data_IF_258498998543
#
_entry.id   IF_258498998543
#
_cell.length_a   1.000
_cell.length_b   1.000
_cell.length_c   1.000
_cell.angle_alpha   90.00
_cell.angle_beta   90.00
_cell.angle_gamma   90.00
#
_symmetry.space_group_name_H-M   'P 1'
#
loop_
_entity.id
_entity.type
_entity.pdbx_description
1 polymer ?
#
# COMPACT_ATOMS: atom_id res chain seq x y z
N UNK A 1 -27.96 -8.25 -7.00
CA UNK A 1 -26.39 -8.39 -7.15
C UNK A 1 -26.10 -7.37 -6.27
N UNK A 2 -25.01 -7.38 -5.16
CA UNK A 2 -24.31 -6.03 -4.56
C UNK A 2 -23.64 -5.72 -5.26
N UNK A 3 -23.45 -4.38 -5.29
CA UNK A 3 -22.39 -3.52 -6.02
C UNK A 3 -20.72 -3.87 -5.45
N UNK A 4 -19.99 -3.63 -6.04
CA UNK A 4 -18.54 -4.21 -5.98
C UNK A 4 -18.16 -3.36 -4.85
N UNK A 5 -17.09 -3.82 -4.57
CA UNK A 5 -16.69 -2.99 -3.27
C UNK A 5 -15.63 -1.41 -3.90
N UNK A 6 -15.24 -2.03 -5.22
CA UNK A 6 -14.60 -0.71 -6.18
C UNK A 6 -16.24 0.48 -5.94
N UNK A 7 -17.54 0.05 -6.68
CA UNK A 7 -18.62 0.90 -6.92
C UNK A 7 -18.85 1.51 -5.72
N UNK A 8 -18.79 1.04 -4.40
CA UNK A 8 -19.16 1.49 -2.91
C UNK A 8 -18.34 2.45 -2.47
N UNK A 9 -17.16 2.28 -2.73
CA UNK A 9 -15.28 2.80 -2.76
C UNK A 9 -15.66 4.38 -3.66
N UNK A 10 -16.54 4.18 -4.46
CA UNK A 10 -16.89 5.39 -5.10
C UNK A 10 -16.13 5.36 -6.54
N UNK A 11 -15.32 4.34 -6.92
CA UNK A 11 -14.96 4.31 -7.96
C UNK A 11 -13.15 4.87 -8.18
N UNK A 12 -12.95 5.11 -9.25
CA UNK A 12 -11.37 5.17 -9.60
C UNK A 12 -10.87 6.52 -9.00
N UNK A 13 -11.89 7.66 -8.89
CA UNK A 13 -11.61 9.22 -8.85
C UNK A 13 -11.25 8.90 -7.34
N UNK A 14 -12.13 8.17 -6.45
CA UNK A 14 -12.05 8.33 -4.59
C UNK A 14 -11.19 7.23 -4.60
N UNK A 15 -10.34 6.24 -5.12
CA UNK A 15 -9.18 5.18 -4.67
C UNK A 15 -8.12 6.30 -5.05
N UNK A 16 -7.89 7.44 -6.20
CA UNK A 16 -6.70 8.01 -6.60
C UNK A 16 -6.78 9.16 -5.34
N UNK A 17 -7.72 9.70 -5.00
CA UNK A 17 -7.44 10.76 -3.51
C UNK A 17 -7.39 10.23 -2.25
N UNK A 18 -8.12 8.64 -1.86
CA UNK A 18 -7.19 8.26 -0.77
C UNK A 18 -5.77 7.31 -0.93
N UNK A 19 -5.33 6.65 -2.22
CA UNK A 19 -4.12 6.62 -2.36
C UNK A 19 -2.93 7.80 -2.32
N UNK A 20 -3.01 8.86 -2.65
CA UNK A 20 -2.31 10.01 -2.38
C UNK A 20 -2.62 10.60 -1.23
N UNK A 21 -3.38 10.82 -0.27
CA UNK A 21 -3.40 11.37 1.47
C UNK A 21 -1.94 10.36 2.12
N UNK A 22 -3.01 8.40 1.72
CA UNK A 22 -1.91 7.84 2.22
C UNK A 22 -0.65 7.47 1.87
N UNK A 23 -0.19 7.94 1.10
CA UNK A 23 1.46 8.40 0.52
C UNK A 23 1.68 9.40 1.11
N UNK A 24 0.74 10.49 0.89
CA UNK A 24 1.33 11.43 2.03
C UNK A 24 1.63 11.28 3.46
N UNK A 25 0.92 10.72 3.80
CA UNK A 25 1.08 10.03 5.23
C UNK A 25 2.16 8.75 5.70
N UNK A 26 2.28 8.28 4.74
CA UNK A 26 3.69 7.26 4.96
C UNK A 26 4.96 7.47 4.64
N UNK A 27 4.98 8.64 3.70
CA UNK A 27 6.21 9.90 3.57
C UNK A 27 6.51 10.80 4.61
N UNK A 28 5.48 10.86 5.62
CA UNK A 28 5.61 11.89 6.81
C UNK A 28 6.14 10.77 8.36
N UNK A 29 5.70 9.19 7.69
CA UNK A 29 5.56 8.83 9.10
C UNK A 29 7.04 8.54 9.56
N UNK A 30 7.98 8.97 10.11
CA UNK A 30 9.27 8.48 10.92
C UNK A 30 9.63 6.79 11.29
N UNK A 31 8.60 6.29 10.99
CA UNK A 31 8.15 4.97 11.63
C UNK A 31 8.39 3.89 10.71
N UNK A 32 8.14 4.30 9.14
CA UNK A 32 8.12 3.76 7.87
C UNK A 32 8.89 4.47 6.56
N UNK A 33 8.89 5.57 6.77
CA UNK A 33 9.68 6.51 5.55
C UNK A 33 10.79 5.86 4.84
N UNK A 34 11.65 5.27 6.02
CA UNK A 34 13.26 5.31 5.43
C UNK A 34 12.93 4.10 4.43
N UNK A 35 12.07 2.89 4.13
CA UNK A 35 11.86 2.36 3.68
C UNK A 35 11.32 3.29 1.87
N UNK A 36 10.97 3.93 2.11
CA UNK A 36 10.34 4.80 0.38
C UNK A 36 11.44 5.48 0.30
N UNK A 37 12.46 5.76 0.78
CA UNK A 37 13.27 6.50 0.25
C UNK A 37 14.09 6.50 -1.49
N UNK A 38 14.08 4.95 -1.98
CA UNK A 38 14.39 5.18 -3.12
C UNK A 38 13.60 4.97 -4.05
N UNK A 39 12.13 5.01 -3.69
CA UNK A 39 11.26 4.93 -4.21
C UNK A 39 10.86 5.61 -5.44
N UNK A 40 10.32 5.34 -6.82
CA UNK A 40 9.72 6.25 -7.71
C UNK A 40 8.16 6.32 -7.27
N UNK A 41 8.06 7.54 -7.40
CA UNK A 41 6.52 7.89 -6.55
C UNK A 41 5.47 8.08 -7.67
N UNK A 42 6.04 8.32 -8.88
CA UNK A 42 5.00 8.62 -10.04
C UNK A 42 4.47 6.94 -10.20
N UNK A 43 5.95 5.71 -10.18
CA UNK A 43 5.36 4.57 -10.29
C UNK A 43 5.00 4.06 -8.89
N UNK A 44 5.10 4.09 -7.61
CA UNK A 44 4.40 4.01 -6.55
C UNK A 44 2.72 4.08 -6.43
N UNK A 45 2.68 5.96 -6.62
CA UNK A 45 0.77 6.52 -7.07
C UNK A 45 0.53 5.28 -8.08
N UNK A 46 0.84 4.90 -9.20
CA UNK A 46 0.10 4.14 -10.57
C UNK A 46 -0.11 2.76 -9.51
N UNK A 47 1.30 1.95 -9.55
CA UNK A 47 0.73 0.75 -8.73
C UNK A 47 -0.01 0.73 -7.00
N UNK A 48 -0.46 1.26 -6.80
CA UNK A 48 -1.10 1.13 -5.16
C UNK A 48 -2.95 1.74 -6.13
N UNK A 49 -3.13 2.80 -6.90
CA UNK A 49 -4.23 2.75 -7.30
C UNK A 49 -4.29 1.79 -8.26
N UNK A 50 -3.80 1.09 -9.42
CA UNK A 50 -4.18 -0.08 -10.09
C UNK A 50 -4.12 -1.19 -8.77
N UNK A 51 -3.68 -1.40 -7.86
CA UNK A 51 -4.17 -2.82 -7.14
C UNK A 51 -5.00 -2.64 -6.27
N UNK A 52 -5.31 -1.08 -5.79
CA UNK A 52 -6.40 -1.08 -5.00
C UNK A 52 -7.72 -1.18 -6.04
N UNK A 53 -7.55 -0.67 -6.89
CA UNK A 53 -8.64 -0.68 -7.96
C UNK A 53 -8.65 -2.20 -8.87
N UNK A 54 -8.01 -2.75 -8.52
CA UNK A 54 -8.13 -4.78 -9.51
C UNK A 54 -8.84 -5.11 -8.46
N UNK A 55 -8.33 -5.00 -7.33
CA UNK A 55 -8.27 -5.89 -6.02
C UNK A 55 -10.15 -5.69 -5.26
N UNK A 56 -10.58 -4.27 -5.36
CA UNK A 56 -11.99 -4.48 -4.71
C UNK A 56 -12.61 -4.55 -6.05
N UNK A 57 -12.53 -4.81 -7.27
CA UNK A 57 -13.32 -5.18 -8.40
C UNK A 57 -13.66 -4.40 -9.59
N UNK A 58 -12.75 -3.13 -9.96
CA UNK A 58 -12.62 -2.44 -10.69
C UNK A 58 -11.71 -3.10 -11.76
N UNK A 59 -12.19 -2.39 -13.29
CA UNK A 59 -11.32 -2.61 -14.53
C UNK A 59 -9.78 -2.35 -14.52
N UNK A 60 -9.58 -1.98 -13.58
CA UNK A 60 -7.95 -2.29 -13.52
C UNK A 60 -7.11 -3.63 -13.67
N UNK A 61 -5.93 -3.22 -13.85
CA UNK A 61 -5.09 -4.36 -14.03
C UNK A 61 -3.86 -3.79 -13.07
N UNK A 62 -3.41 -4.59 -12.08
CA UNK A 62 -2.40 -4.50 -11.87
C UNK A 62 -1.02 -5.30 -12.89
N UNK A 63 -0.58 -4.81 -13.23
CA UNK A 63 1.36 -4.86 -13.86
C UNK A 63 2.31 -5.11 -13.43
N UNK A 64 2.54 -4.96 -12.06
CA UNK A 64 3.61 -4.19 -11.00
C UNK A 64 4.33 -6.00 -10.93
N UNK A 65 5.38 -6.09 -10.13
CA UNK A 65 5.79 -7.14 -9.47
C UNK A 65 4.98 -7.37 -8.82
N UNK A 66 4.70 -8.99 -8.25
CA UNK A 66 4.28 -9.71 -6.83
C UNK A 66 4.87 -8.54 -5.87
N UNK A 67 3.93 -9.07 -4.62
CA UNK A 67 4.54 -8.31 -2.95
C UNK A 67 5.61 -9.03 -2.82
N UNK A 68 5.61 -10.42 -2.81
CA UNK A 68 6.90 -10.91 -2.80
C UNK A 68 8.17 -10.23 -3.28
N UNK A 69 8.44 -10.40 -4.79
CA UNK A 69 9.54 -9.82 -5.73
C UNK A 69 9.75 -8.42 -5.69
N UNK A 70 8.41 -7.52 -5.14
CA UNK A 70 8.59 -5.79 -4.35
C UNK A 70 9.19 -5.42 -3.37
N UNK A 71 9.32 -6.36 -2.09
CA UNK A 71 9.54 -6.22 -0.91
C UNK A 71 11.10 -7.69 -0.64
N UNK A 72 11.38 -8.15 -1.54
CA UNK A 72 12.87 -8.96 -1.02
C UNK A 72 13.41 -8.38 -1.14
N UNK A 73 14.70 -8.34 0.16
CA UNK A 73 15.59 -8.07 0.60
C UNK A 73 15.53 -6.52 1.24
N UNK A 74 14.36 -6.21 1.59
CA UNK A 74 13.96 -4.84 2.03
C UNK A 74 14.20 -4.71 3.62
N UNK A 75 14.10 -6.41 4.03
CA UNK A 75 14.14 -6.34 5.48
C UNK A 75 12.79 -5.83 6.40
N UNK A 76 11.66 -5.77 5.85
CA UNK A 76 10.46 -4.90 6.51
C UNK A 76 10.06 -6.21 7.41
N UNK A 77 9.70 -5.44 8.75
CA UNK A 77 9.27 -6.25 9.93
C UNK A 77 7.79 -5.87 10.12
N UNK A 78 7.10 -6.80 11.27
CA UNK A 78 6.11 -6.90 11.41
C UNK A 78 5.40 -5.82 11.92
N UNK A 79 6.21 -4.42 12.71
CA UNK A 79 6.37 -3.68 13.22
C UNK A 79 6.08 -2.10 12.15
N UNK A 80 7.00 -2.07 10.98
CA UNK A 80 6.56 -1.37 9.88
C UNK A 80 5.55 -1.81 9.22
N UNK A 81 5.16 -3.31 8.99
CA UNK A 81 4.24 -2.97 8.62
C UNK A 81 2.41 -2.75 8.71
N UNK A 82 2.72 -3.54 10.39
CA UNK A 82 1.81 -2.65 10.94
C UNK A 82 1.49 -1.07 11.31
N UNK A 83 2.58 -0.60 11.08
CA UNK A 83 2.55 1.13 10.91
C UNK A 83 1.52 1.85 9.75
N UNK A 84 2.21 0.72 8.69
CA UNK A 84 1.66 0.94 7.64
C UNK A 84 -0.11 0.80 7.47
N UNK A 85 -0.36 -0.31 8.33
CA UNK A 85 -1.41 -0.57 8.13
C UNK A 85 -2.71 0.38 8.92
N UNK A 86 -1.94 1.30 9.96
CA UNK A 86 -2.65 2.31 11.02
C UNK A 86 -2.12 3.95 10.19
N UNK A 87 -1.26 3.73 9.53
CA UNK A 87 -1.58 4.91 8.44
C UNK A 87 -2.68 4.84 7.40
N UNK A 88 -3.13 3.74 6.84
CA UNK A 88 -4.04 3.07 6.03
C UNK A 88 -5.56 3.33 6.48
N UNK A 89 -5.31 2.65 7.56
CA UNK A 89 -7.12 3.11 8.48
C UNK A 89 -7.17 4.78 8.59
N UNK A 90 -6.12 5.22 9.01
CA UNK A 90 -6.34 6.96 9.31
C UNK A 90 -6.37 7.99 7.71
N UNK A 91 -5.79 7.04 6.70
CA UNK A 91 -6.66 7.77 5.58
C UNK A 91 -8.18 7.28 5.33
N UNK A 92 -8.49 6.29 5.71
CA UNK A 92 -10.20 5.61 5.70
C UNK A 92 -10.68 6.63 6.39
N UNK A 93 -10.47 6.74 7.62
CA UNK A 93 -11.20 7.94 8.87
C UNK A 93 -11.34 9.19 8.24
N UNK A 94 -10.31 9.53 7.29
CA UNK A 94 -9.89 10.65 6.95
C UNK A 94 -11.48 11.13 6.09
N UNK A 95 -11.35 9.89 5.07
CA UNK A 95 -12.29 10.30 4.17
C UNK A 95 -13.64 9.47 4.27
N UNK A 96 -13.60 9.27 5.89
CA UNK A 96 -14.99 8.39 6.07
C UNK A 96 -15.81 7.13 5.46
N UNK A 97 -14.26 6.22 4.97
CA UNK A 97 -14.82 5.13 4.09
C UNK A 97 -15.70 4.54 5.58
N UNK A 98 -16.88 3.76 5.24
CA UNK A 98 -17.53 3.01 5.91
C UNK A 98 -16.85 1.91 6.45
N UNK A 99 -17.37 1.31 7.99
CA UNK A 99 -16.35 0.48 8.73
C UNK A 99 -16.47 -0.76 7.57
N UNK A 100 -18.12 -1.16 7.57
CA UNK A 100 -17.77 -2.46 6.49
C UNK A 100 -16.95 -2.46 5.49
N UNK A 101 -16.86 -1.10 4.21
CA UNK A 101 -15.28 -1.30 3.54
C UNK A 101 -14.14 -0.86 3.64
N UNK A 102 -13.63 -0.51 4.93
CA UNK A 102 -12.44 -0.42 5.74
C UNK A 102 -12.11 -1.72 5.54
N UNK A 103 -12.68 -2.77 6.22
CA UNK A 103 -12.80 -4.39 6.96
C UNK A 103 -12.75 -5.01 5.55
N UNK A 104 -13.31 -5.22 4.32
CA UNK A 104 -13.56 -5.64 3.21
C UNK A 104 -11.76 -5.23 2.70
N UNK A 105 -11.86 -4.10 2.66
CA UNK A 105 -10.19 -3.59 2.10
C UNK A 105 -9.04 -4.35 2.87
N UNK A 106 -8.66 -3.89 4.28
CA UNK A 106 -8.28 -4.38 5.13
C UNK A 106 -8.06 -6.25 4.86
N UNK A 107 -9.23 -6.74 4.80
CA UNK A 107 -9.14 -8.10 4.76
C UNK A 107 -8.65 -8.65 3.32
N UNK A 108 -8.48 -7.74 2.15
CA UNK A 108 -8.01 -8.09 0.66
C UNK A 108 -6.08 -8.07 1.05
N UNK A 109 -5.82 -6.97 1.50
CA UNK A 109 -4.76 -6.19 1.57
C UNK A 109 -4.09 -7.19 2.65
N UNK A 110 -4.42 -7.70 3.99
CA UNK A 110 -4.02 -8.84 4.93
C UNK A 110 -3.54 -9.83 4.31
N UNK A 111 -3.94 -10.82 3.40
CA UNK A 111 -2.74 -11.90 3.23
C UNK A 111 -1.25 -11.09 2.42
N UNK A 112 -1.49 -9.92 2.39
CA UNK A 112 -0.02 -9.79 1.29
C UNK A 112 1.43 -9.69 2.63
N UNK A 113 0.61 -9.49 3.78
CA UNK A 113 1.32 -9.72 5.08
C UNK A 113 2.54 -10.54 5.05
N UNK A 114 2.48 -11.45 4.54
CA UNK A 114 3.19 -13.12 4.38
C UNK A 114 4.45 -12.62 3.14
N UNK A 115 3.98 -11.50 2.03
CA UNK A 115 5.12 -11.60 1.29
C UNK A 115 5.64 -10.24 1.40
N UNK A 116 5.39 -9.47 2.31
CA UNK A 116 5.38 -8.36 2.46
C UNK A 116 6.45 -8.40 3.78
N UNK A 117 6.72 -8.69 5.09
CA UNK A 117 7.38 -9.04 5.75
C UNK A 117 8.80 -10.35 6.08
N UNK A 118 9.39 -9.90 6.23
CA UNK A 118 10.90 -10.98 6.42
C UNK A 118 11.29 -10.92 7.70
N UNK A 119 11.00 -10.03 8.21
CA UNK A 119 11.56 -9.92 9.92
C UNK A 119 10.62 -10.28 10.87
N UNK A 120 9.49 -11.12 11.48
CA UNK A 120 9.26 -11.10 12.75
C UNK A 120 9.47 -10.76 13.51
N UNK A 121 9.33 -8.83 14.08
CA UNK A 121 9.90 -7.91 14.97
C UNK A 121 8.99 -6.84 14.74
N UNK A 122 8.75 -6.32 15.96
CA UNK A 122 7.75 -5.18 16.41
C UNK A 122 8.79 -4.02 15.86
N UNK A 123 9.93 -4.04 15.52
CA UNK A 123 10.77 -2.36 15.54
C UNK A 123 10.00 -1.64 14.35
N UNK A 124 10.58 -0.61 14.48
CA UNK A 124 10.36 0.45 13.06
C UNK A 124 11.53 1.42 12.91
N UNK A 125 11.60 1.94 12.08
CA UNK A 125 12.36 2.78 11.09
C UNK A 125 14.03 2.07 11.04
N UNK A 126 13.55 1.02 10.29
CA UNK A 126 14.85 0.23 10.14
C UNK A 126 15.77 1.03 8.91
N UNK A 127 16.68 1.42 8.44
CA UNK A 127 17.32 1.22 7.86
C UNK A 127 16.95 0.49 6.20
N UNK A 128 16.65 0.90 5.02
CA UNK A 128 16.54 0.56 3.75
C UNK A 128 18.08 -0.14 3.62
N UNK A 129 18.12 -1.53 3.21
CA UNK A 129 19.25 -2.46 3.08
C UNK A 129 19.94 -1.77 1.71
N UNK A 130 21.33 -1.70 1.63
CA UNK A 130 21.91 -1.34 1.11
C UNK A 130 21.74 -1.51 -0.67
N UNK A 131 21.87 -3.25 -0.36
CA UNK A 131 21.64 -4.11 -1.52
C UNK A 131 20.12 -4.43 -2.01
N UNK A 132 19.16 -3.57 -1.15
CA UNK A 132 17.70 -3.43 -1.75
C UNK A 132 17.55 -2.73 -3.04
N UNK A 133 16.99 -2.91 -4.19
CA UNK A 133 16.68 -2.55 -5.58
C UNK A 133 15.65 -2.22 -5.81
N UNK A 134 15.01 -0.82 -5.60
CA UNK A 134 13.64 -0.38 -6.22
C UNK A 134 13.36 -0.59 -7.53
N UNK A 135 12.21 -1.06 -7.76
CA UNK A 135 11.63 -1.16 -9.21
C UNK A 135 11.90 0.07 -9.74
N UNK A 136 12.29 0.10 -11.13
CA UNK A 136 12.92 1.08 -11.96
C UNK A 136 11.68 2.04 -12.46
N UNK A 137 11.72 3.04 -12.15
CA UNK A 137 10.83 4.32 -13.03
C UNK A 137 10.04 3.54 -14.31
N UNK A 138 8.88 4.50 -13.94
CA UNK A 138 7.43 3.94 -15.54
C UNK A 138 8.45 4.86 -16.73
N UNK A 139 8.54 4.28 -17.64
CA UNK A 139 9.04 4.78 -18.90
C UNK A 139 8.21 5.72 -19.22
N UNK A 140 8.69 7.48 -19.36
CA UNK A 140 8.03 8.64 -19.91
C UNK A 140 7.24 8.25 -21.32
#
# INVERSE_FOLDING_TARGET
>A
MERSLYERLGGIDSITAVVEDFRDRVAADDRINKKFARTDLVRLRKMLIDQVCEATGGACKYSGRSMKAAHEGMGVTSGEFDALVQDLVATFDHFKVGQKEQGEVLAVLGPLKTDIVELDSSQVGTPLPAAYQAAPALAR
#
